data_IF_463788519154
#
_entry.id   IF_463788519154
#
_cell.length_a   1.000
_cell.length_b   1.000
_cell.length_c   1.000
_cell.angle_alpha   90.00
_cell.angle_beta   90.00
_cell.angle_gamma   90.00
#
_symmetry.space_group_name_H-M   'P 1'
#
loop_
_entity.id
_entity.type
_entity.pdbx_description
1 polymer ?
#
# COMPACT_ATOMS: atom_id res chain seq x y z
N UNK A 1 3.18 -3.67 -11.96
CA UNK A 1 2.14 -3.14 -12.22
C UNK A 1 1.90 -2.25 -13.59
N UNK A 2 2.96 -1.64 -14.00
CA UNK A 2 2.97 -1.36 -15.42
C UNK A 2 2.51 -2.01 -16.09
N UNK A 3 3.18 -3.32 -16.86
CA UNK A 3 2.63 -4.08 -17.70
C UNK A 3 1.09 -4.51 -17.80
N UNK A 4 0.93 -4.55 -16.42
CA UNK A 4 -0.87 -5.18 -15.81
C UNK A 4 -1.68 -4.13 -16.14
N UNK A 5 -1.55 -2.82 -16.06
CA UNK A 5 -2.43 -1.95 -15.91
C UNK A 5 -2.30 -1.49 -17.78
N UNK A 6 -1.18 -1.46 -18.49
CA UNK A 6 -1.24 -1.42 -19.76
C UNK A 6 -2.05 -2.21 -20.58
N UNK A 7 -2.03 -3.84 -20.04
CA UNK A 7 -2.83 -4.79 -20.68
C UNK A 7 -4.28 -4.32 -20.26
N UNK A 8 -4.74 -4.56 -19.20
CA UNK A 8 -6.21 -4.57 -18.47
C UNK A 8 -6.75 -3.06 -19.18
N UNK A 9 -5.76 -2.01 -19.10
CA UNK A 9 -6.87 -0.64 -19.96
C UNK A 9 -6.80 -0.64 -21.26
N UNK A 10 -6.05 -0.95 -22.10
CA UNK A 10 -6.53 -1.14 -23.07
C UNK A 10 -6.92 -2.31 -24.17
N UNK A 11 -7.08 -3.54 -23.19
CA UNK A 11 -7.62 -4.41 -23.84
C UNK A 11 -9.28 -4.05 -23.68
N UNK A 12 -10.12 -3.84 -25.19
CA UNK A 12 -10.99 -3.76 -25.60
C UNK A 12 -11.88 -4.51 -25.06
N UNK A 13 -11.75 -6.34 -24.47
CA UNK A 13 -12.77 -6.96 -24.41
C UNK A 13 -12.97 -6.56 -22.75
N UNK A 14 -12.11 -5.78 -22.15
CA UNK A 14 -12.29 -5.45 -20.61
C UNK A 14 -13.18 -4.42 -20.09
N UNK A 15 -13.77 -3.80 -20.01
CA UNK A 15 -14.53 -2.28 -19.53
C UNK A 15 -13.51 -2.10 -18.35
N UNK A 16 -12.62 -1.67 -18.46
CA UNK A 16 -11.88 -1.45 -17.52
C UNK A 16 -11.26 0.39 -17.97
N UNK A 17 -11.69 1.39 -17.58
CA UNK A 17 -11.23 2.67 -17.98
C UNK A 17 -10.18 3.44 -17.50
N UNK A 18 -10.14 3.23 -16.33
CA UNK A 18 -9.58 4.12 -14.92
C UNK A 18 -8.63 3.45 -14.03
N UNK A 19 -7.52 3.84 -13.93
CA UNK A 19 -6.87 3.38 -12.66
C UNK A 19 -5.87 4.26 -11.78
N UNK A 20 -6.28 4.68 -10.57
CA UNK A 20 -5.62 5.19 -9.26
C UNK A 20 -4.29 4.98 -8.74
N UNK A 21 -3.19 4.91 -9.03
CA UNK A 21 -1.80 4.73 -8.34
C UNK A 21 -1.81 6.10 -6.97
N UNK A 22 -1.62 5.48 -5.70
CA UNK A 22 -1.76 6.09 -4.78
C UNK A 22 -0.55 5.77 -4.35
N UNK A 23 0.36 6.47 -3.93
CA UNK A 23 1.90 6.40 -3.70
C UNK A 23 2.57 7.78 -2.35
N UNK A 24 4.05 6.96 -2.06
CA UNK A 24 4.40 8.00 -1.41
C UNK A 24 4.90 9.28 -2.38
N UNK A 25 5.14 10.99 -1.60
CA UNK A 25 4.91 11.86 -2.59
C UNK A 25 6.21 12.00 -3.21
N UNK A 26 7.20 11.23 -2.22
CA UNK A 26 8.48 10.69 -3.25
C UNK A 26 9.02 10.20 -4.43
N UNK A 27 8.12 9.31 -4.53
CA UNK A 27 8.03 7.91 -5.38
C UNK A 27 7.11 8.78 -6.54
N UNK A 28 6.23 9.94 -6.52
CA UNK A 28 5.17 10.05 -7.43
C UNK A 28 5.58 10.36 -8.80
N UNK A 29 6.78 11.18 -9.30
CA UNK A 29 7.02 11.29 -10.46
C UNK A 29 8.33 10.37 -10.59
N UNK A 30 8.55 9.26 -9.95
CA UNK A 30 9.40 8.24 -10.50
C UNK A 30 8.36 7.11 -11.02
N UNK A 31 7.04 6.72 -10.47
CA UNK A 31 5.91 6.36 -11.23
C UNK A 31 5.67 7.10 -12.78
N UNK A 32 5.83 8.43 -12.73
CA UNK A 32 5.60 8.91 -13.94
C UNK A 32 6.50 8.34 -14.73
N UNK A 33 7.84 8.27 -14.54
CA UNK A 33 9.13 8.08 -15.63
C UNK A 33 9.39 6.92 -15.83
N UNK A 34 9.20 5.82 -15.02
CA UNK A 34 8.50 4.36 -15.17
C UNK A 34 7.65 3.87 -16.10
N UNK A 35 6.62 4.62 -15.89
CA UNK A 35 4.95 4.56 -17.17
C UNK A 35 5.66 4.89 -18.84
N UNK A 36 6.79 5.87 -18.47
CA UNK A 36 7.30 6.77 -19.91
C UNK A 36 8.61 5.63 -20.27
N UNK A 37 9.54 5.07 -19.93
CA UNK A 37 10.20 4.20 -19.95
C UNK A 37 9.65 3.01 -20.49
N UNK A 38 8.84 2.22 -20.22
CA UNK A 38 8.24 1.15 -20.23
C UNK A 38 7.30 1.18 -21.63
N UNK A 39 7.43 2.41 -22.22
CA UNK A 39 6.16 3.01 -22.70
C UNK A 39 6.84 3.13 -24.04
N UNK A 40 8.70 3.45 -23.87
CA UNK A 40 9.16 3.96 -25.05
C UNK A 40 9.29 2.77 -26.38
N UNK A 41 9.09 3.77 -27.49
CA UNK A 41 9.12 3.14 -28.85
C UNK A 41 7.72 2.42 -29.24
N UNK A 42 6.56 2.92 -28.23
CA UNK A 42 5.10 2.22 -29.02
C UNK A 42 4.82 3.47 -29.60
N UNK A 43 3.59 2.75 -30.32
CA UNK A 43 3.19 4.31 -31.19
C UNK A 43 1.54 4.43 -30.10
N UNK A 44 1.38 5.86 -30.34
CA UNK A 44 0.61 6.52 -29.45
C UNK A 44 -0.72 6.30 -28.98
N UNK A 45 -1.45 5.66 -30.26
CA UNK A 45 -2.59 4.71 -29.71
C UNK A 45 -2.38 3.45 -28.96
N UNK A 46 -1.39 3.10 -28.83
CA UNK A 46 -0.71 2.07 -27.52
C UNK A 46 -0.06 2.05 -26.50
N UNK A 47 -0.53 3.81 -26.28
CA UNK A 47 0.44 4.17 -24.91
C UNK A 47 -1.05 4.37 -23.93
N UNK A 48 -0.67 3.91 -22.63
CA UNK A 48 -1.17 4.84 -21.54
C UNK A 48 -1.13 5.78 -21.35
N UNK A 49 -2.42 7.01 -21.38
CA UNK A 49 -2.28 8.22 -20.96
C UNK A 49 -1.70 7.83 -19.06
N UNK A 50 -0.79 8.56 -19.07
CA UNK A 50 -0.51 8.68 -17.98
C UNK A 50 -0.09 10.16 -16.91
N UNK A 51 -1.10 10.48 -15.76
CA UNK A 51 -0.95 11.87 -15.15
C UNK A 51 -0.98 11.88 -13.26
N UNK A 52 -0.62 13.58 -13.23
CA UNK A 52 0.15 13.24 -11.89
C UNK A 52 -0.43 14.39 -11.21
N UNK A 53 -0.80 14.74 -9.56
CA UNK A 53 -1.19 15.59 -9.32
C UNK A 53 -0.14 16.43 -8.43
N UNK A 54 0.75 15.71 -7.93
CA UNK A 54 1.79 16.22 -7.40
C UNK A 54 2.06 17.61 -7.68
N UNK A 55 2.49 17.88 -8.91
CA UNK A 55 2.87 19.03 -9.56
C UNK A 55 1.88 20.11 -9.47
N UNK A 56 0.55 20.01 -9.67
CA UNK A 56 -0.64 21.30 -9.87
C UNK A 56 -0.97 21.47 -8.30
N UNK A 57 -0.83 22.97 -8.45
CA UNK A 57 -0.94 24.14 -7.38
C UNK A 57 -2.20 24.35 -7.39
N UNK A 58 -2.96 24.55 -8.00
CA UNK A 58 -4.22 25.04 -7.82
C UNK A 58 -5.65 23.83 -7.84
N UNK A 59 -6.97 24.38 -7.05
CA UNK A 59 -8.02 23.15 -6.84
C UNK A 59 -8.58 23.01 -7.82
N UNK A 60 -8.47 23.97 -8.58
CA UNK A 60 -9.25 24.42 -10.19
C UNK A 60 -8.93 23.57 -10.97
N UNK A 61 -7.30 23.63 -11.07
CA UNK A 61 -6.51 22.98 -12.16
C UNK A 61 -7.01 21.13 -11.89
N UNK A 62 -6.58 20.66 -10.55
CA UNK A 62 -6.65 19.52 -10.15
C UNK A 62 -7.99 18.63 -10.50
N UNK A 63 -9.34 19.75 -10.43
CA UNK A 63 -10.82 19.36 -10.67
C UNK A 63 -11.07 19.09 -12.36
N UNK A 64 -10.15 19.67 -12.91
CA UNK A 64 -10.06 19.78 -14.40
C UNK A 64 -9.49 18.91 -15.18
N UNK A 65 -8.01 18.43 -14.54
CA UNK A 65 -7.39 17.21 -14.59
C UNK A 65 -8.55 15.65 -13.99
N UNK A 66 -8.60 15.70 -12.88
CA UNK A 66 -9.62 14.74 -12.78
C UNK A 66 -10.78 14.35 -13.32
N UNK A 67 -11.53 15.05 -13.70
CA UNK A 67 -12.75 15.01 -15.02
C UNK A 67 -12.00 14.59 -16.39
N UNK A 68 -10.69 15.44 -16.80
CA UNK A 68 -10.43 14.68 -17.85
C UNK A 68 -9.71 13.10 -17.83
N UNK A 69 -9.19 12.87 -16.79
CA UNK A 69 -9.08 11.24 -16.78
C UNK A 69 -10.04 10.49 -16.60
N UNK A 70 -11.02 10.95 -15.67
CA UNK A 70 -12.62 10.14 -15.61
C UNK A 70 -12.93 9.82 -16.84
N UNK A 71 -13.19 10.76 -17.73
CA UNK A 71 -13.67 10.86 -19.18
C UNK A 71 -12.85 10.24 -20.32
N UNK A 72 -11.37 10.43 -19.93
CA UNK A 72 -10.96 9.60 -21.29
C UNK A 72 -9.84 8.78 -20.65
N UNK A 73 -9.91 8.24 -20.01
CA UNK A 73 -9.60 7.08 -18.98
C UNK A 73 -8.02 7.06 -18.85
N UNK A 74 -7.17 5.73 -18.47
CA UNK A 74 -5.44 6.25 -17.63
C UNK A 74 -5.44 5.98 -16.82
N UNK A 75 -3.87 6.46 -16.55
CA UNK A 75 -3.82 6.37 -14.85
C UNK A 75 -3.53 7.60 -14.58
N UNK A 76 -3.89 7.54 -13.04
CA UNK A 76 -3.39 8.96 -11.91
C UNK A 76 -2.53 8.32 -11.20
N UNK A 77 -2.07 9.44 -10.57
CA UNK A 77 -0.96 8.99 -9.86
C UNK A 77 -1.30 10.27 -8.72
N UNK A 78 -1.42 9.90 -7.18
CA UNK A 78 -1.74 10.71 -6.19
C UNK A 78 -0.54 10.33 -5.28
N UNK A 79 -0.28 11.11 -4.16
CA UNK A 79 0.10 11.26 -2.98
C UNK A 79 -0.83 10.99 -2.35
N UNK A 80 -0.75 10.18 -1.05
CA UNK A 80 -1.87 9.39 0.14
C UNK A 80 -2.28 10.92 0.81
N UNK A 81 -1.42 11.67 1.16
CA UNK A 81 -1.94 12.63 1.88
C UNK A 81 -2.55 13.86 1.17
N UNK A 82 -2.30 13.95 0.01
CA UNK A 82 -3.44 15.13 -0.96
C UNK A 82 -4.28 13.85 -1.55
N UNK A 83 -4.66 12.87 -1.72
CA UNK A 83 -5.70 12.03 -1.92
C UNK A 83 -6.82 12.13 -0.58
N UNK A 84 -6.23 11.95 0.85
CA UNK A 84 -7.34 12.27 1.53
C UNK A 84 -7.69 13.56 2.12
N UNK A 85 -6.81 14.88 1.50
CA UNK A 85 -7.23 16.35 1.88
C UNK A 85 -8.18 16.33 0.48
N UNK A 86 -7.88 15.76 -0.50
CA UNK A 86 -9.48 16.08 -1.79
C UNK A 86 -10.59 15.37 -1.11
N UNK A 87 -10.57 14.53 -0.62
CA UNK A 87 -11.76 13.22 -0.53
C UNK A 87 -12.41 14.41 0.89
N UNK A 88 -11.89 14.40 1.93
CA UNK A 88 -11.98 15.46 2.78
C UNK A 88 -12.34 16.39 2.93
N UNK A 89 -12.39 17.11 1.59
CA UNK A 89 -12.86 18.67 1.26
C UNK A 89 -12.01 19.71 2.09
N UNK A 90 -10.64 19.14 2.46
CA UNK A 90 -10.03 20.16 3.42
C UNK A 90 -9.35 21.85 2.72
N UNK A 91 -9.65 22.53 3.12
CA UNK A 91 -9.22 23.42 2.13
C UNK A 91 -9.89 24.01 0.77
N UNK A 92 -11.18 23.77 0.49
CA UNK A 92 -11.72 23.59 -0.46
C UNK A 92 -13.31 24.07 -0.04
N UNK A 93 -13.60 25.39 -0.39
CA UNK A 93 -14.87 25.88 0.00
C UNK A 93 -15.88 25.58 -0.48
N UNK A 94 -15.60 26.00 -2.27
CA UNK A 94 -16.46 25.49 -3.28
C UNK A 94 -17.27 24.34 -2.86
N UNK A 95 -18.40 24.36 -3.08
CA UNK A 95 -19.20 22.78 -3.13
C UNK A 95 -18.89 22.22 -4.31
N UNK A 96 -19.16 22.69 -5.39
CA UNK A 96 -19.05 22.45 -6.43
C UNK A 96 -17.65 21.59 -7.03
N UNK A 97 -16.59 22.06 -5.92
CA UNK A 97 -15.15 21.12 -6.29
C UNK A 97 -14.74 20.02 -5.51
N UNK A 98 -15.88 20.23 -4.55
CA UNK A 98 -16.00 19.34 -3.62
C UNK A 98 -16.67 17.93 -4.21
N UNK A 99 -18.19 18.03 -4.94
CA UNK A 99 -18.81 17.50 -5.62
C UNK A 99 -17.94 16.68 -6.94
N UNK A 100 -17.29 17.68 -7.36
CA UNK A 100 -15.97 16.75 -8.64
C UNK A 100 -15.25 15.69 -8.05
N UNK A 101 -14.31 16.19 -6.55
CA UNK A 101 -13.43 15.32 -6.40
C UNK A 101 -14.39 14.14 -5.67
N UNK A 102 -15.19 14.01 -5.19
CA UNK A 102 -15.90 13.06 -4.65
C UNK A 102 -16.30 12.00 -5.87
N UNK A 103 -16.54 12.58 -6.63
CA UNK A 103 -17.53 12.12 -7.89
C UNK A 103 -16.05 11.01 -8.71
N UNK A 104 -14.61 12.15 -8.76
CA UNK A 104 -13.56 11.30 -9.79
C UNK A 104 -13.30 10.35 -8.87
N UNK A 105 -12.85 10.64 -7.03
CA UNK A 105 -11.97 9.98 -6.24
C UNK A 105 -12.76 8.80 -5.90
N UNK A 106 -13.92 8.85 -4.94
CA UNK A 106 -14.59 8.34 -4.15
C UNK A 106 -16.02 7.36 -4.79
N UNK A 107 -16.86 8.16 -5.65
CA UNK A 107 -18.12 7.00 -6.21
C UNK A 107 -18.72 7.63 -7.39
N UNK A 108 -18.81 7.54 -8.50
CA UNK A 108 -18.05 6.17 -9.07
C UNK A 108 -16.67 5.59 -8.46
N UNK A 109 -15.53 6.55 -8.51
CA UNK A 109 -14.50 6.21 -8.52
C UNK A 109 -13.55 5.75 -9.57
N UNK A 110 -12.19 5.31 -9.33
CA UNK A 110 -11.88 4.13 -10.19
C UNK A 110 -11.96 3.04 -10.49
N UNK A 111 -11.76 2.56 -11.85
CA UNK A 111 -11.74 0.95 -11.63
C UNK A 111 -10.80 0.18 -10.90
N UNK A 112 -9.51 0.84 -10.92
CA UNK A 112 -8.35 -0.07 -10.00
C UNK A 112 -7.97 0.79 -9.13
N UNK A 113 -7.64 0.85 -8.10
CA UNK A 113 -6.86 1.53 -7.40
C UNK A 113 -5.57 0.80 -6.96
N UNK A 114 -4.13 1.13 -6.67
CA UNK A 114 -3.34 0.43 -6.67
C UNK A 114 -2.33 1.56 -5.68
N UNK A 115 -2.14 0.71 -4.51
CA UNK A 115 -1.44 1.29 -3.57
C UNK A 115 0.29 0.77 -2.75
N UNK A 116 0.79 2.04 -3.37
CA UNK A 116 2.24 1.55 -3.30
C UNK A 116 2.61 2.02 -1.50
N UNK A 117 3.63 1.56 -1.52
CA UNK A 117 3.79 1.09 0.23
C UNK A 117 2.74 1.14 1.26
N UNK A 118 1.97 -0.19 0.77
CA UNK A 118 1.06 -0.56 1.21
C UNK A 118 0.75 -0.64 3.43
N UNK A 119 2.11 -0.81 3.31
CA UNK A 119 2.13 -0.62 5.12
C UNK A 119 1.32 0.77 5.65
N UNK A 120 1.34 2.12 5.05
CA UNK A 120 1.13 3.18 4.99
C UNK A 120 -0.42 3.19 5.29
N UNK A 121 -1.21 1.96 5.06
CA UNK A 121 -2.39 1.80 5.63
C UNK A 121 -2.20 0.98 6.60
N UNK A 122 -1.61 0.33 7.87
CA UNK A 122 -1.78 -0.17 9.00
C UNK A 122 -2.31 -0.25 9.64
N UNK A 123 -3.04 1.01 10.07
CA UNK A 123 -4.25 1.65 10.75
C UNK A 123 -5.33 2.07 10.14
N UNK A 124 -5.64 1.11 10.49
CA UNK A 124 -7.86 1.39 9.89
C UNK A 124 -8.08 2.43 10.81
N UNK A 125 -7.88 3.21 11.36
CA UNK A 125 -8.37 4.11 12.36
C UNK A 125 -7.76 5.73 11.90
N UNK A 126 -6.55 5.66 10.73
CA UNK A 126 -5.58 6.54 10.76
C UNK A 126 -6.55 7.19 9.57
N UNK A 127 -6.69 8.75 9.31
CA UNK A 127 -7.26 9.24 8.51
C UNK A 127 -7.20 9.28 7.04
N UNK A 128 -5.92 8.56 6.60
CA UNK A 128 -5.25 8.11 5.31
C UNK A 128 -6.37 6.90 5.14
N UNK A 129 -6.51 5.86 6.14
CA UNK A 129 -7.19 4.32 5.62
C UNK A 129 -8.59 4.94 5.72
N UNK A 130 -9.10 5.50 6.78
CA UNK A 130 -10.34 6.13 6.88
C UNK A 130 -10.98 6.76 5.25
N UNK A 131 -10.11 7.89 4.73
CA UNK A 131 -10.39 7.94 3.25
C UNK A 131 -10.12 7.17 2.32
N UNK A 132 -9.67 6.03 2.33
CA UNK A 132 -8.76 5.03 1.04
C UNK A 132 -9.96 4.06 1.01
N UNK A 133 -10.68 3.63 2.54
CA UNK A 133 -12.05 2.69 2.37
C UNK A 133 -13.17 3.06 1.64
N UNK A 134 -13.16 4.30 1.72
CA UNK A 134 -14.24 5.56 1.05
C UNK A 134 -14.43 4.93 -0.50
N UNK A 135 -13.08 4.88 -1.14
CA UNK A 135 -12.71 4.34 -2.20
C UNK A 135 -14.27 3.51 -3.09
N UNK A 136 -14.99 3.80 -3.80
CA UNK A 136 -15.60 2.67 -4.60
C UNK A 136 -14.69 2.55 -6.14
N UNK A 137 -14.48 1.45 -5.78
CA UNK A 137 -14.08 0.71 -7.35
C UNK A 137 -13.45 -0.93 -7.43
N UNK A 138 -13.50 -1.44 -8.87
CA UNK A 138 -13.55 -2.94 -9.00
C UNK A 138 -12.52 -3.89 -8.59
N UNK A 139 -11.61 -3.04 -8.43
CA UNK A 139 -9.81 -4.06 -8.10
C UNK A 139 -9.49 -3.02 -7.37
N UNK A 140 -8.61 -3.67 -6.27
CA UNK A 140 -7.56 -2.96 -5.38
C UNK A 140 -6.37 -4.17 -5.36
N UNK A 141 -5.01 -3.18 -5.32
CA UNK A 141 -3.66 -3.58 -5.23
C UNK A 141 -3.29 -3.03 -4.13
N UNK A 142 -2.74 -3.83 -3.78
CA UNK A 142 -1.67 -3.17 -2.52
C UNK A 142 -0.07 -3.71 -3.22
N UNK A 143 1.00 -2.87 -2.93
CA UNK A 143 2.62 -3.14 -3.01
C UNK A 143 3.06 -2.66 -1.85
N UNK A 144 3.84 -4.02 -1.41
CA UNK A 144 4.74 -3.97 -0.22
C UNK A 144 6.22 -4.07 -0.23
N UNK A 145 6.85 -3.98 -0.11
CA UNK A 145 8.41 -3.92 0.28
C UNK A 145 8.75 -5.12 1.37
N UNK A 146 8.28 -4.53 2.17
CA UNK A 146 8.25 -5.19 3.61
C UNK A 146 7.18 -6.27 4.02
N UNK A 147 7.73 -7.70 3.85
CA UNK A 147 6.86 -8.51 4.41
C UNK A 147 6.43 -8.46 5.88
N UNK A 148 5.39 -8.12 6.21
CA UNK A 148 4.96 -7.59 7.83
C UNK A 148 5.63 -8.49 8.75
N UNK A 149 6.39 -8.05 9.42
CA UNK A 149 7.54 -8.92 10.03
C UNK A 149 6.69 -8.44 11.03
N UNK A 150 5.87 -9.11 11.79
CA UNK A 150 5.32 -9.42 13.60
C UNK A 150 4.18 -8.85 13.63
N UNK A 151 2.91 -7.72 12.80
CA UNK A 151 1.93 -7.54 13.29
C UNK A 151 0.82 -8.12 12.32
N UNK A 152 0.87 -9.20 12.48
CA UNK A 152 -0.73 -9.47 12.12
C UNK A 152 -2.26 -8.58 11.97
N UNK A 153 -2.00 -7.58 12.52
CA UNK A 153 -3.24 -6.77 12.95
C UNK A 153 -3.01 -5.65 11.56
N UNK A 154 -1.88 -5.30 10.91
CA UNK A 154 -1.39 -4.46 10.22
C UNK A 154 -1.76 -5.53 8.95
N UNK A 155 -1.95 -6.90 8.64
CA UNK A 155 -1.68 -8.00 7.43
C UNK A 155 -3.48 -7.75 7.50
N UNK A 156 -4.25 -7.97 8.40
CA UNK A 156 -5.59 -8.01 8.51
C UNK A 156 -5.86 -6.65 7.81
N UNK A 157 -5.46 -5.39 8.27
CA UNK A 157 -5.92 -3.96 7.87
C UNK A 157 -5.77 -3.50 6.50
N UNK A 158 -4.64 -4.46 5.28
CA UNK A 158 -4.05 -4.43 3.75
C UNK A 158 -5.51 -5.51 3.26
N UNK A 159 -5.47 -6.87 3.73
CA UNK A 159 -6.07 -7.91 3.18
C UNK A 159 -7.45 -7.01 3.19
N UNK A 160 -8.41 -6.96 4.51
CA UNK A 160 -9.27 -6.33 4.45
C UNK A 160 -9.69 -5.30 3.65
N UNK A 161 -8.86 -4.17 3.34
CA UNK A 161 -8.90 -3.28 2.05
C UNK A 161 -9.07 -4.08 0.78
N UNK A 162 -8.06 -4.80 0.24
CA UNK A 162 -8.09 -5.87 -1.00
C UNK A 162 -9.43 -6.22 -1.36
N UNK A 163 -9.88 -6.81 -0.28
CA UNK A 163 -11.07 -8.09 -0.30
C UNK A 163 -11.36 -7.98 1.39
N UNK A 164 -12.29 -7.00 1.02
CA UNK A 164 -13.77 -6.99 2.70
C UNK A 164 -14.38 -8.14 3.20
N UNK A 165 -14.06 -8.28 4.64
CA UNK A 165 -14.29 -9.80 5.16
C UNK A 165 -14.03 -11.19 4.38
N UNK A 166 -12.73 -11.14 4.09
CA UNK A 166 -12.48 -11.96 3.66
C UNK A 166 -11.98 -13.22 4.90
N UNK A 167 -10.94 -12.05 6.09
CA UNK A 167 -10.29 -12.36 7.09
C UNK A 167 -11.97 -12.66 8.40
N UNK A 168 -12.69 -11.97 8.02
CA UNK A 168 -13.60 -11.70 9.32
C UNK A 168 -13.18 -10.39 10.15
N UNK A 169 -14.24 -10.06 11.08
CA UNK A 169 -13.88 -8.92 11.71
C UNK A 169 -12.60 -8.80 12.79
N UNK A 170 -11.94 -7.59 13.03
CA UNK A 170 -10.79 -8.06 13.29
C UNK A 170 -10.76 -8.76 15.10
N UNK A 171 -11.90 -8.84 15.52
CA UNK A 171 -11.78 -9.77 16.93
C UNK A 171 -11.87 -11.40 16.37
N UNK A 172 -13.02 -11.68 14.92
CA UNK A 172 -12.59 -13.00 15.18
C UNK A 172 -11.09 -12.91 14.57
N UNK A 173 -10.65 -12.42 13.62
CA UNK A 173 -9.18 -12.52 13.32
C UNK A 173 -8.08 -12.63 14.14
N UNK A 174 -8.48 -11.88 15.44
CA UNK A 174 -7.28 -12.03 16.67
C UNK A 174 -7.82 -13.34 17.65
N UNK A 175 -8.66 -13.47 17.59
CA UNK A 175 -8.97 -14.95 18.82
C UNK A 175 -8.68 -16.24 17.35
N UNK A 176 -8.99 -16.34 16.37
CA UNK A 176 -8.78 -17.34 15.66
C UNK A 176 -7.46 -17.42 15.07
N UNK A 177 -6.59 -16.18 14.79
CA UNK A 177 -5.02 -16.46 14.30
C UNK A 177 -4.02 -15.99 14.97
N UNK A 178 -3.87 -14.62 15.62
CA UNK A 178 -3.84 -13.63 15.88
C UNK A 178 -2.97 -14.33 17.70
N UNK A 179 -3.65 -14.68 18.40
CA UNK A 179 -3.41 -15.14 19.87
C UNK A 179 -2.98 -16.46 19.83
N UNK A 180 -3.51 -17.36 19.26
CA UNK A 180 -2.87 -18.82 18.97
C UNK A 180 -1.62 -18.45 18.29
N UNK A 181 -1.28 -18.24 17.97
CA UNK A 181 0.28 -17.88 16.71
C UNK A 181 1.15 -17.08 18.06
N UNK A 182 1.04 -16.02 18.25
CA UNK A 182 1.72 -15.29 18.90
C UNK A 182 1.66 -16.57 20.48
N UNK A 183 0.82 -16.84 20.67
CA UNK A 183 0.89 -17.96 22.08
C UNK A 183 1.71 -18.99 22.28
N UNK A 184 2.27 -19.44 20.57
CA UNK A 184 3.13 -20.29 20.10
C UNK A 184 4.66 -19.98 19.55
N UNK A 185 4.71 -18.79 19.65
CA UNK A 185 5.87 -18.19 19.71
C UNK A 185 7.04 -17.93 20.76
N UNK A 186 6.22 -17.74 22.04
CA UNK A 186 6.92 -17.74 23.19
C UNK A 186 7.82 -18.74 23.74
N UNK A 187 9.01 -18.18 24.09
CA UNK A 187 9.66 -19.09 24.95
C UNK A 187 9.67 -19.99 26.10
N UNK A 188 8.25 -19.52 26.36
CA UNK A 188 7.59 -20.92 27.38
C UNK A 188 6.48 -21.71 27.18
N UNK A 189 6.27 -21.57 25.49
CA UNK A 189 5.71 -22.10 25.44
C UNK A 189 5.25 -23.85 25.15
N UNK A 190 4.12 -24.38 25.32
CA UNK A 190 4.20 -25.72 25.37
C UNK A 190 3.79 -26.17 24.06
N UNK A 191 4.48 -27.52 24.28
CA UNK A 191 4.56 -28.41 22.20
C UNK A 191 3.06 -28.67 22.11
N UNK A 192 1.89 -28.40 22.64
CA UNK A 192 0.47 -28.25 21.80
C UNK A 192 0.13 -26.99 21.69
N UNK A 193 0.83 -25.65 22.55
CA UNK A 193 0.59 -24.11 22.01
C UNK A 193 1.59 -24.36 20.50
N UNK A 194 2.49 -25.29 20.16
CA UNK A 194 3.52 -24.52 19.06
C UNK A 194 2.39 -25.59 18.16
N UNK A 195 2.25 -26.63 18.45
CA UNK A 195 1.10 -27.41 17.30
C UNK A 195 0.00 -26.53 16.91
N UNK A 196 -0.69 -25.88 17.78
CA UNK A 196 -1.99 -24.61 17.56
C UNK A 196 -1.61 -23.69 16.31
N UNK A 197 -0.66 -23.25 17.08
CA UNK A 197 -0.06 -22.11 16.26
C UNK A 197 0.35 -22.74 14.84
N UNK A 198 1.51 -23.68 14.77
CA UNK A 198 1.77 -24.29 13.39
C UNK A 198 0.15 -24.41 12.40
N UNK A 199 -0.37 -25.08 12.74
CA UNK A 199 -1.73 -25.08 12.57
C UNK A 199 -2.89 -24.14 11.96
N UNK A 200 -2.96 -22.99 12.94
CA UNK A 200 -3.29 -21.83 12.54
C UNK A 200 -2.58 -20.89 11.33
N UNK A 201 -1.02 -20.81 11.31
CA UNK A 201 -0.47 -20.27 10.45
C UNK A 201 -0.49 -21.09 8.95
N UNK A 202 -0.94 -22.04 9.10
CA UNK A 202 -0.82 -22.94 7.87
C UNK A 202 -2.33 -23.04 7.30
N UNK A 203 -3.18 -22.52 8.15
CA UNK A 203 -4.95 -21.99 7.91
C UNK A 203 -4.72 -20.69 7.11
N UNK A 204 -4.42 -19.61 7.80
CA UNK A 204 -3.85 -18.47 7.33
C UNK A 204 -3.09 -18.67 6.22
N UNK A 205 -2.37 -19.27 5.99
CA UNK A 205 -1.37 -18.97 4.55
C UNK A 205 -2.16 -19.57 3.40
N UNK A 206 -3.14 -20.52 4.09
CA UNK A 206 -3.68 -21.06 2.57
C UNK A 206 -4.87 -19.99 2.17
N UNK A 207 -5.28 -19.24 3.49
CA UNK A 207 -6.47 -18.76 3.01
C UNK A 207 -6.25 -17.37 2.05
N UNK A 208 -4.31 -17.18 2.32
CA UNK A 208 -3.91 -15.66 1.52
C UNK A 208 -3.72 -16.28 0.12
N UNK A 209 -3.17 -17.62 -0.31
CA UNK A 209 -2.76 -17.98 -1.38
C UNK A 209 -3.36 -17.52 -2.76
N UNK A 210 -4.71 -17.21 -2.64
CA UNK A 210 -5.21 -16.85 -3.82
C UNK A 210 -5.48 -15.00 -3.82
N UNK A 211 -4.61 -13.97 -2.99
CA UNK A 211 -4.75 -12.93 -3.14
C UNK A 211 -3.69 -12.13 -2.71
N UNK A 212 -2.51 -13.20 -1.86
CA UNK A 212 -1.47 -12.31 -1.79
C UNK A 212 -0.15 -13.14 -2.62
N UNK A 213 0.70 -12.53 -3.19
CA UNK A 213 1.90 -13.06 -4.09
C UNK A 213 3.30 -12.80 -3.41
N UNK A 214 3.88 -13.16 -2.63
CA UNK A 214 5.15 -12.73 -2.58
C UNK A 214 6.73 -13.49 -3.05
N UNK A 215 7.20 -12.77 -3.50
CA UNK A 215 8.68 -13.13 -4.06
C UNK A 215 9.46 -12.77 -3.15
N UNK A 216 10.57 -13.52 -2.92
CA UNK A 216 11.55 -13.35 -1.95
C UNK A 216 12.94 -13.32 -2.93
N UNK A 217 13.79 -12.58 -2.52
CA UNK A 217 15.23 -12.12 -3.10
C UNK A 217 15.90 -13.41 -3.69
N UNK A 218 15.44 -15.00 -3.01
CA UNK A 218 15.98 -15.89 -3.61
C UNK A 218 15.92 -15.61 -5.35
N UNK A 219 14.50 -15.18 -5.65
CA UNK A 219 14.43 -15.32 -6.88
C UNK A 219 14.97 -14.41 -8.24
N UNK A 220 16.26 -13.72 -7.71
CA UNK A 220 17.06 -12.71 -7.81
C UNK A 220 18.40 -13.18 -7.75
N UNK A 221 18.79 -14.28 -6.99
CA UNK A 221 20.25 -14.51 -6.59
C UNK A 221 20.82 -15.55 -7.88
N UNK A 222 20.07 -15.80 -8.65
CA UNK A 222 20.73 -16.31 -9.88
C UNK A 222 21.64 -14.99 -11.00
N UNK A 223 21.11 -13.81 -10.83
CA UNK A 223 21.15 -12.78 -11.90
C UNK A 223 21.99 -11.49 -11.11
N UNK A 224 22.34 -11.70 -10.00
CA UNK A 224 22.40 -10.96 -9.23
C UNK A 224 24.43 -11.11 -8.19
N UNK A 225 24.89 -10.19 -8.28
CA UNK A 225 26.18 -10.35 -7.40
C UNK A 225 26.06 -10.88 -5.99
N UNK A 226 26.51 -11.61 -4.91
CA UNK A 226 26.58 -12.36 -3.99
C UNK A 226 26.40 -10.94 -2.59
N UNK A 227 25.30 -10.71 -2.13
CA UNK A 227 25.15 -9.97 -1.24
C UNK A 227 25.95 -10.41 0.13
N UNK A 228 26.52 -9.61 0.69
CA UNK A 228 28.13 -9.73 1.94
C UNK A 228 27.66 -8.33 2.96
N UNK A 229 26.79 -9.32 4.17
CA UNK A 229 26.34 -8.63 5.59
C UNK A 229 27.38 -8.70 6.22
N UNK A 230 27.76 -7.59 7.16
CA UNK A 230 29.04 -7.84 8.21
C UNK A 230 28.13 -6.95 9.27
N UNK A 231 28.42 -7.39 10.52
CA UNK A 231 27.79 -6.73 11.83
C UNK A 231 29.10 -6.73 12.41
N UNK A 232 29.59 -5.08 12.60
CA UNK A 232 30.54 -4.70 13.47
C UNK A 232 29.72 -4.22 14.97
N UNK A 233 30.48 -5.43 15.91
CA UNK A 233 30.46 -4.66 16.91
C UNK A 233 31.07 -3.69 17.68
N UNK A 234 30.99 -1.99 17.53
CA UNK A 234 31.68 -1.14 18.01
C UNK A 234 31.57 -0.54 19.96
N UNK A 235 32.68 -1.09 20.81
CA UNK A 235 32.73 -0.39 22.37
C UNK A 235 32.61 1.06 21.99
N UNK A 236 31.76 1.44 23.14
CA UNK A 236 31.27 2.39 22.95
C UNK A 236 32.76 3.19 23.86
N UNK A 237 32.62 4.62 23.51
CA UNK A 237 33.93 5.39 24.27
C UNK A 237 33.69 5.44 25.97
N UNK A 238 34.54 5.86 26.47
CA UNK A 238 34.27 5.95 27.89
C UNK A 238 33.99 7.74 28.00
N UNK A 239 33.42 8.11 27.17
CA UNK A 239 32.57 9.33 27.61
C UNK A 239 31.04 9.26 27.64
N UNK A 240 30.86 7.88 25.88
CA UNK A 240 29.89 7.67 25.87
C UNK A 240 28.93 6.87 26.49
N UNK A 241 29.76 5.46 27.47
CA UNK A 241 29.71 4.84 28.80
C UNK A 241 28.91 6.32 30.31
N UNK A 242 29.86 7.24 29.87
CA UNK A 242 29.56 7.83 31.71
C UNK A 242 27.94 9.27 31.18
N UNK A 243 28.32 8.86 29.88
CA UNK A 243 26.73 10.12 29.68
C UNK A 243 25.41 8.84 29.69
N UNK A 244 25.46 7.53 28.73
CA UNK A 244 24.70 6.43 29.11
C UNK A 244 24.31 6.27 30.62
N UNK A 245 25.35 5.97 31.31
CA UNK A 245 25.26 5.59 32.51
C UNK A 245 24.52 7.18 33.27
N UNK A 246 24.99 8.09 33.17
CA UNK A 246 24.13 9.28 33.63
C UNK A 246 22.77 9.09 33.31
N UNK A 247 22.03 8.77 31.97
CA UNK A 247 20.93 8.92 31.84
C UNK A 247 19.96 7.93 32.25
N UNK A 248 20.69 7.05 32.04
CA UNK A 248 20.40 5.85 32.87
C UNK A 248 19.53 6.04 34.40
N UNK A 249 20.65 6.81 35.07
CA UNK A 249 20.73 6.66 36.76
C UNK A 249 19.54 8.09 36.54
N UNK A 250 19.08 9.22 35.69
CA UNK A 250 18.46 9.99 36.14
C UNK A 250 17.39 10.56 35.16
N UNK A 251 16.90 9.42 33.86
CA UNK A 251 15.97 9.73 33.36
C UNK A 251 14.93 8.32 32.82
N UNK A 252 15.62 7.37 33.28
CA UNK A 252 14.60 5.98 33.03
C UNK A 252 14.27 5.76 34.32
#
# INVERSE_FOLDING_TARGET
VVTFLHTVLLCDKLNFTTALVVCPLNTALNWINEFKKWQEGLEDDKKLKVSELATMKSPQDRSILLQKWQDSGGVMVIGYEMYRNLVQGRNVKSKKLKTVFNKTLVDPGPDFVVCDEGHILKNEASAVSKAMNLIRSKRRIILTGTPLQNNLIEYHCMVNFVKENLLGSITDFRNRFINPIQNGQCADSTTTNVQVMKKRAHILYEMLAGCVQRKDCTTLAEFLPPKHEYVLAVRMTSIQCKLYQYYLDHFT
#
